data_IF_664373612285
#
_entry.id   IF_664373612285
#
_cell.length_a   1.000
_cell.length_b   1.000
_cell.length_c   1.000
_cell.angle_alpha   90.00
_cell.angle_beta   90.00
_cell.angle_gamma   90.00
#
_symmetry.space_group_name_H-M   'P 1'
#
loop_
_entity.id
_entity.type
_entity.pdbx_description
1 polymer ?
#
# COMPACT_ATOMS: atom_id res chain seq x y z
N UNK A 1 -4.96 -10.93 -10.96
CA UNK A 1 -6.54 -10.90 -11.24
C UNK A 1 -6.78 -9.48 -12.28
N UNK A 2 -7.77 -9.54 -12.76
CA UNK A 2 -7.97 -8.15 -14.02
C UNK A 2 -8.51 -7.32 -12.94
N UNK A 3 -8.18 -6.22 -12.57
CA UNK A 3 -8.89 -5.00 -11.93
C UNK A 3 -10.56 -4.71 -12.79
N UNK A 4 -11.60 -4.98 -12.15
CA UNK A 4 -12.99 -4.66 -12.73
C UNK A 4 -13.07 -3.29 -12.57
N UNK A 5 -13.69 -2.65 -13.66
CA UNK A 5 -14.14 -1.81 -13.89
C UNK A 5 -15.74 -1.07 -13.19
N UNK A 6 -15.97 -2.37 -12.61
CA UNK A 6 -17.86 -2.07 -11.97
C UNK A 6 -17.10 -1.82 -10.52
N UNK A 7 -15.67 -1.83 -9.96
CA UNK A 7 -15.20 -1.73 -8.29
C UNK A 7 -16.18 -0.13 -7.88
N UNK A 8 -16.11 0.16 -6.93
CA UNK A 8 -16.88 1.27 -6.26
C UNK A 8 -15.63 2.31 -5.97
N UNK A 9 -15.07 2.80 -7.60
CA UNK A 9 -14.20 3.95 -6.64
C UNK A 9 -14.66 5.46 -6.77
N UNK A 10 -14.61 6.15 -5.75
CA UNK A 10 -14.94 7.49 -5.87
C UNK A 10 -13.93 8.61 -5.35
N UNK A 11 -13.51 8.97 -6.72
CA UNK A 11 -12.80 10.03 -6.60
C UNK A 11 -12.88 11.16 -5.83
N UNK A 12 -11.49 12.06 -5.08
CA UNK A 12 -11.77 12.69 -4.24
C UNK A 12 -11.58 14.43 -5.13
N UNK A 13 -9.82 14.10 -5.02
CA UNK A 13 -9.35 15.39 -5.31
C UNK A 13 -7.72 15.11 -6.15
N UNK A 14 -7.40 15.89 -7.33
CA UNK A 14 -6.05 15.49 -7.80
C UNK A 14 -5.60 16.88 -7.56
N UNK A 15 -3.97 17.10 -7.81
CA UNK A 15 -3.47 18.21 -8.47
C UNK A 15 -1.65 17.93 -8.87
N UNK A 16 -1.17 18.57 -8.90
CA UNK A 16 0.51 18.77 -8.85
C UNK A 16 0.97 19.71 -7.94
N UNK A 17 2.03 18.90 -7.61
CA UNK A 17 3.09 19.54 -6.09
C UNK A 17 4.46 19.70 -6.89
N UNK A 18 4.71 21.02 -6.63
CA UNK A 18 6.34 21.13 -6.97
C UNK A 18 7.21 21.33 -5.50
N UNK A 19 8.19 20.40 -5.08
CA UNK A 19 8.94 21.09 -3.83
C UNK A 19 9.71 21.86 -4.21
N UNK A 20 9.41 23.14 -3.35
CA UNK A 20 9.74 24.26 -3.52
C UNK A 20 11.64 24.29 -3.28
N UNK A 21 12.07 23.58 -2.47
CA UNK A 21 13.54 23.60 -2.87
C UNK A 21 14.25 21.65 -2.54
N UNK A 22 15.00 21.75 -2.63
CA UNK A 22 15.79 20.27 -2.05
C UNK A 22 15.91 19.94 -1.21
N UNK A 23 16.02 20.82 0.04
CA UNK A 23 15.80 20.76 1.38
C UNK A 23 13.97 20.19 1.60
N UNK A 24 13.21 19.98 0.75
CA UNK A 24 11.94 19.81 1.09
C UNK A 24 11.55 18.47 1.71
N UNK A 25 11.04 18.35 2.88
CA UNK A 25 10.47 17.02 2.84
C UNK A 25 8.95 16.63 3.01
N UNK A 26 8.35 15.48 2.06
CA UNK A 26 7.02 15.28 2.24
C UNK A 26 6.36 15.54 3.77
N UNK A 27 5.26 16.63 3.99
CA UNK A 27 4.49 16.53 5.79
C UNK A 27 4.54 15.09 6.19
N UNK A 28 4.55 14.90 7.56
CA UNK A 28 3.66 13.78 8.08
C UNK A 28 2.59 13.77 8.46
N UNK A 29 1.49 13.14 7.86
CA UNK A 29 0.08 12.73 7.50
C UNK A 29 -0.15 11.85 7.48
N UNK A 30 -1.52 11.08 8.22
CA UNK A 30 -2.01 10.01 7.19
C UNK A 30 -3.71 10.27 6.90
N UNK A 31 -3.91 9.25 6.04
CA UNK A 31 -5.18 10.07 5.09
C UNK A 31 -6.25 9.00 5.21
N UNK A 32 -7.66 9.38 4.77
CA UNK A 32 -8.65 7.82 5.07
C UNK A 32 -8.81 8.06 3.60
N UNK A 33 -8.31 8.16 2.66
CA UNK A 33 -8.28 7.37 1.02
C UNK A 33 -6.97 6.77 0.70
N UNK A 34 -7.05 5.98 -0.16
CA UNK A 34 -5.60 5.63 -0.83
C UNK A 34 -5.30 6.90 -1.81
N UNK A 35 -4.24 7.37 -1.96
CA UNK A 35 -3.13 8.03 -2.85
C UNK A 35 -2.14 7.56 -3.35
N UNK A 36 -2.43 8.23 -4.70
CA UNK A 36 -1.71 8.02 -5.79
C UNK A 36 -0.70 9.02 -5.69
N UNK A 37 1.00 9.02 -6.08
CA UNK A 37 1.90 10.06 -6.74
C UNK A 37 2.23 9.38 -7.55
N UNK A 38 2.57 9.96 -8.63
CA UNK A 38 3.30 9.71 -10.08
C UNK A 38 3.90 10.76 -10.32
N UNK A 39 5.71 10.62 -10.09
CA UNK A 39 6.49 11.63 -10.04
C UNK A 39 6.66 11.81 -11.66
N UNK A 40 6.79 13.16 -11.89
CA UNK A 40 7.31 13.82 -13.51
C UNK A 40 8.52 14.42 -13.45
N UNK A 41 9.41 14.85 -12.29
CA UNK A 41 10.57 15.32 -12.05
C UNK A 41 11.32 14.65 -11.13
N UNK A 42 12.15 13.86 -11.15
CA UNK A 42 13.29 14.37 -10.04
C UNK A 42 12.70 12.81 -9.17
N UNK A 43 13.11 13.26 -7.66
CA UNK A 43 12.86 11.57 -6.91
C UNK A 43 11.90 12.18 -5.60
N UNK A 44 11.25 11.29 -5.53
CA UNK A 44 10.30 11.40 -4.14
C UNK A 44 10.81 10.12 -3.18
N UNK A 45 10.85 10.83 -1.84
CA UNK A 45 10.95 9.59 -1.05
C UNK A 45 10.12 10.00 0.00
N UNK A 46 9.26 9.23 -0.31
CA UNK A 46 8.17 8.52 1.34
C UNK A 46 7.90 7.74 1.71
N UNK A 47 7.63 7.69 2.94
CA UNK A 47 7.40 6.43 3.69
C UNK A 47 5.67 6.34 4.26
N UNK A 48 5.42 4.94 4.18
CA UNK A 48 4.22 4.94 4.74
C UNK A 48 4.43 3.84 6.43
N UNK A 49 4.16 3.85 7.40
CA UNK A 49 4.30 3.38 8.80
C UNK A 49 5.94 2.83 8.63
N UNK A 50 6.18 1.94 8.03
CA UNK A 50 7.56 1.31 8.14
C UNK A 50 8.55 0.88 6.79
N UNK A 51 7.51 1.54 5.65
CA UNK A 51 8.16 1.32 4.06
C UNK A 51 8.13 2.62 3.45
N UNK A 52 9.60 2.23 3.58
CA UNK A 52 10.31 3.46 2.69
C UNK A 52 10.45 3.37 1.44
N UNK A 53 9.84 4.56 0.53
CA UNK A 53 9.89 4.53 -1.11
C UNK A 53 10.67 5.40 -1.71
N UNK A 54 11.25 4.97 -2.53
CA UNK A 54 12.28 5.81 -3.64
C UNK A 54 11.49 5.97 -4.72
N UNK A 55 11.16 7.18 -5.24
CA UNK A 55 9.96 6.79 -6.18
C UNK A 55 10.44 8.46 -7.69
N UNK A 56 10.96 7.55 -8.53
CA UNK A 56 11.35 8.22 -9.82
C UNK A 56 10.74 8.94 -10.45
N UNK A 57 11.51 9.70 -11.65
CA UNK A 57 10.49 10.35 -12.74
C UNK A 57 10.19 8.98 -13.39
N UNK A 58 8.71 8.87 -14.00
CA UNK A 58 8.31 7.79 -14.64
C UNK A 58 7.77 6.86 -13.99
N UNK A 59 7.81 6.81 -12.50
CA UNK A 59 7.98 5.62 -11.05
C UNK A 59 6.09 6.31 -10.56
N UNK A 60 5.45 5.60 -10.32
CA UNK A 60 4.71 5.50 -9.36
C UNK A 60 4.42 5.20 -7.62
N UNK A 61 4.09 5.73 -6.77
CA UNK A 61 3.39 4.84 -5.23
C UNK A 61 1.75 5.19 -4.76
N UNK A 62 1.88 4.32 -4.37
CA UNK A 62 0.19 3.99 -4.20
C UNK A 62 0.37 4.04 -2.29
N UNK A 63 -0.09 4.52 -1.89
CA UNK A 63 -0.77 4.47 -0.31
C UNK A 63 -1.98 4.54 -0.15
N UNK A 64 -2.22 3.63 1.10
CA UNK A 64 -3.42 3.08 1.47
C UNK A 64 -4.15 3.82 2.44
N UNK A 65 -5.03 4.15 2.78
CA UNK A 65 -5.58 4.56 3.73
C UNK A 65 -5.26 4.08 4.67
N UNK A 66 -5.56 5.40 6.36
CA UNK A 66 -4.85 5.21 7.55
C UNK A 66 -3.39 4.59 8.05
N UNK A 67 -2.15 5.26 6.83
CA UNK A 67 -0.85 5.20 6.66
C UNK A 67 -0.68 6.30 7.31
N UNK A 68 0.41 6.20 8.28
CA UNK A 68 1.48 7.42 8.67
C UNK A 68 2.51 7.82 7.77
N UNK A 69 1.86 9.18 6.60
CA UNK A 69 2.76 9.21 5.45
C UNK A 69 3.75 10.35 5.91
N UNK A 70 5.00 10.27 5.36
CA UNK A 70 6.18 11.42 5.95
C UNK A 70 6.79 11.27 4.84
N UNK A 71 7.73 12.07 4.22
CA UNK A 71 9.55 12.16 4.16
C UNK A 71 10.31 11.59 4.81
N UNK A 72 10.88 10.59 4.24
CA UNK A 72 12.01 10.11 5.36
C UNK A 72 13.26 10.60 4.50
N UNK A 73 13.66 11.76 3.67
CA UNK A 73 14.82 12.04 3.08
C UNK A 73 14.16 13.28 2.21
N UNK A 74 14.90 14.35 2.18
CA UNK A 74 14.69 15.60 1.89
C UNK A 74 14.94 15.36 0.30
N UNK A 75 14.10 15.85 -0.60
CA UNK A 75 14.02 15.83 -2.30
C UNK A 75 13.91 17.18 -3.01
N UNK A 76 14.19 17.52 -4.86
CA UNK A 76 13.70 17.85 -5.13
C UNK A 76 12.82 16.98 -6.13
N UNK A 77 11.41 17.30 -6.37
CA UNK A 77 10.66 16.67 -6.97
C UNK A 77 9.62 17.38 -7.59
N UNK A 78 8.89 16.73 -8.33
CA UNK A 78 7.57 17.48 -9.35
C UNK A 78 6.89 15.69 -9.25
N UNK A 79 5.66 15.94 -8.65
CA UNK A 79 4.44 14.60 -8.58
C UNK A 79 3.12 15.09 -9.43
N UNK A 80 2.14 14.33 -9.72
CA UNK A 80 0.89 14.44 -9.97
C UNK A 80 0.44 13.61 -8.47
N UNK A 81 -0.48 14.42 -7.77
CA UNK A 81 -1.22 12.96 -6.67
C UNK A 81 -2.33 12.78 -7.15
N UNK A 82 -3.27 11.87 -6.72
CA UNK A 82 -4.71 11.57 -6.77
C UNK A 82 -5.14 10.76 -5.71
N UNK A 83 -6.58 11.17 -5.06
CA UNK A 83 -6.79 10.52 -4.00
C UNK A 83 -8.47 9.62 -4.08
N UNK A 84 -8.72 8.52 -3.93
CA UNK A 84 -9.89 8.15 -3.99
C UNK A 84 -9.92 7.44 -2.68
N UNK A 85 -11.62 6.88 -2.54
CA UNK A 85 -11.53 5.59 -1.83
C UNK A 85 -12.25 4.62 -2.61
N UNK A 86 -11.92 3.28 -2.40
CA UNK A 86 -12.34 2.26 -2.81
C UNK A 86 -12.65 0.68 -1.82
N UNK A 87 -13.10 0.18 -2.46
CA UNK A 87 -12.98 -1.17 -1.09
C UNK A 87 -11.17 -1.91 -1.23
N UNK A 88 -11.24 -2.16 0.14
CA UNK A 88 -10.22 -3.07 0.27
C UNK A 88 -9.97 -4.21 -1.03
N UNK A 89 -10.96 -5.19 -1.25
CA UNK A 89 -10.84 -6.18 -2.19
C UNK A 89 -10.68 -5.46 -3.52
N UNK A 90 -10.79 -4.62 -4.41
CA UNK A 90 -10.48 -3.89 -5.39
C UNK A 90 -9.38 -3.21 -5.82
N UNK A 91 -8.44 -3.40 -4.70
CA UNK A 91 -7.14 -2.20 -4.60
C UNK A 91 -6.25 -4.05 -3.83
N UNK A 92 -6.70 -5.38 -3.50
CA UNK A 92 -6.09 -6.47 -3.57
C UNK A 92 -4.99 -6.47 -4.73
N UNK A 93 -4.09 -6.88 -4.66
CA UNK A 93 -2.89 -7.76 -5.89
C UNK A 93 -2.93 -6.06 -6.91
N UNK A 94 -3.40 -4.95 -6.74
CA UNK A 94 -2.89 -3.85 -7.15
C UNK A 94 -1.73 -2.94 -7.18
N UNK A 95 -0.16 -3.13 -7.70
CA UNK A 95 1.17 -2.93 -7.08
C UNK A 95 0.93 -1.56 -6.80
N UNK A 96 1.49 -1.44 -5.38
CA UNK A 96 1.53 0.04 -4.41
C UNK A 96 2.95 0.56 -5.19
N UNK A 97 3.88 0.46 -5.82
CA UNK A 97 4.71 0.81 -6.43
C UNK A 97 5.37 0.23 -8.03
N UNK A 98 5.01 0.91 -8.54
CA UNK A 98 5.79 0.33 -9.92
C UNK A 98 6.45 1.78 -11.42
N UNK A 99 6.06 1.24 -12.62
CA UNK A 99 6.49 2.05 -13.28
C UNK A 99 5.43 2.25 -14.75
N UNK A 100 5.26 3.58 -14.87
CA UNK A 100 4.46 4.22 -16.23
C UNK A 100 4.95 4.50 -17.18
N UNK A 101 5.42 3.95 -18.39
CA UNK A 101 6.09 4.50 -19.20
C UNK A 101 5.54 5.49 -20.40
N UNK A 102 4.35 5.44 -20.20
CA UNK A 102 3.89 6.28 -20.90
C UNK A 102 2.84 7.52 -20.42
N UNK A 103 3.90 8.51 -19.76
CA UNK A 103 3.49 9.77 -19.68
C UNK A 103 2.38 10.28 -20.03
N UNK A 104 2.27 10.50 -20.92
CA UNK A 104 1.28 11.52 -22.41
C UNK A 104 -0.19 10.93 -22.10
N UNK A 105 -0.65 9.37 -21.56
CA UNK A 105 -1.80 8.88 -20.90
C UNK A 105 -2.48 9.27 -19.93
N UNK A 106 -1.38 10.06 -18.73
CA UNK A 106 -1.77 10.03 -17.75
C UNK A 106 -1.71 11.78 -17.42
N UNK A 107 -0.78 12.16 -18.50
CA UNK A 107 -0.65 14.02 -18.16
C UNK A 107 -2.11 14.09 -18.77
N UNK A 108 -2.94 13.36 -19.97
CA UNK A 108 -4.07 13.26 -21.09
C UNK A 108 -5.22 13.32 -19.73
N UNK A 109 -5.42 12.15 -18.99
CA UNK A 109 -6.33 11.64 -18.07
C UNK A 109 -6.11 12.85 -17.01
N UNK A 110 -5.23 13.24 -16.54
CA UNK A 110 -5.08 14.35 -15.62
C UNK A 110 -5.62 15.60 -15.69
N UNK A 111 -5.68 15.88 -17.57
CA UNK A 111 -5.90 17.25 -17.77
C UNK A 111 -7.58 17.03 -18.07
N UNK A 112 -8.14 15.96 -18.11
CA UNK A 112 -9.53 15.72 -18.58
C UNK A 112 -9.99 15.72 -16.98
N UNK A 113 -9.61 15.64 -15.73
CA UNK A 113 -10.20 15.05 -14.38
C UNK A 113 -10.23 17.07 -14.20
N UNK A 114 -9.73 17.65 -14.56
CA UNK A 114 -9.04 19.26 -14.01
C UNK A 114 -10.17 20.03 -14.86
N UNK A 115 -11.25 19.34 -15.25
CA UNK A 115 -12.55 19.90 -16.25
C UNK A 115 -13.43 20.55 -14.95
N UNK A 116 -13.78 21.58 -14.82
CA UNK A 116 -14.78 22.34 -13.86
C UNK A 116 -16.14 21.30 -14.07
N UNK A 117 -16.39 21.02 -15.07
CA UNK A 117 -18.07 20.33 -15.58
C UNK A 117 -17.93 18.90 -15.59
N UNK A 118 -16.84 18.30 -15.22
CA UNK A 118 -16.94 16.97 -15.27
C UNK A 118 -18.04 16.58 -14.16
N UNK A 119 -19.08 15.30 -14.51
CA UNK A 119 -20.22 14.51 -13.06
C UNK A 119 -18.72 13.81 -12.14
N UNK A 120 -19.22 13.76 -11.39
CA UNK A 120 -18.97 12.79 -10.36
C UNK A 120 -18.49 11.21 -11.02
N UNK A 121 -19.54 10.75 -11.92
CA UNK A 121 -19.47 9.51 -12.39
C UNK A 121 -18.08 9.29 -13.60
N UNK A 122 -18.05 10.45 -14.14
CA UNK A 122 -17.08 10.62 -15.11
C UNK A 122 -15.42 10.43 -14.55
N UNK A 123 -15.50 11.57 -13.41
CA UNK A 123 -14.16 11.10 -12.77
C UNK A 123 -13.80 10.24 -12.33
N UNK A 124 -14.82 9.08 -11.45
CA UNK A 124 -14.96 8.09 -10.95
C UNK A 124 -14.06 6.78 -11.93
N UNK A 125 -14.70 7.13 -13.38
CA UNK A 125 -14.33 6.33 -14.45
C UNK A 125 -12.64 6.92 -14.74
N UNK A 126 -12.47 7.44 -14.84
CA UNK A 126 -11.54 8.49 -15.29
C UNK A 126 -9.96 7.95 -14.42
N UNK A 127 -10.38 8.17 -13.44
CA UNK A 127 -9.48 7.28 -11.66
C UNK A 127 -9.32 5.95 -12.37
N UNK A 128 -10.62 5.15 -12.46
CA UNK A 128 -10.21 4.05 -12.98
C UNK A 128 -9.26 3.74 -14.23
N UNK A 129 -9.31 4.39 -15.01
CA UNK A 129 -8.98 4.34 -16.39
C UNK A 129 -7.51 4.33 -16.26
N UNK A 130 -6.74 5.77 -15.14
CA UNK A 130 -5.74 5.89 -14.94
C UNK A 130 -5.01 4.63 -14.52
N UNK A 131 -5.59 4.14 -13.28
CA UNK A 131 -5.43 2.52 -12.00
C UNK A 131 -5.19 1.53 -13.08
N UNK A 132 -5.91 1.73 -14.20
CA UNK A 132 -5.73 0.37 -15.09
C UNK A 132 -4.93 0.80 -16.16
N UNK A 133 -4.41 1.78 -16.50
CA UNK A 133 -3.20 2.53 -17.17
C UNK A 133 -1.73 1.74 -16.74
N UNK A 134 -2.00 2.41 -15.33
CA UNK A 134 -0.77 1.93 -14.88
C UNK A 134 -0.01 0.49 -14.17
N UNK A 135 -1.71 0.08 -14.29
CA UNK A 135 -1.26 -1.51 -14.12
C UNK A 135 -0.59 -1.97 -15.39
N UNK A 136 -1.30 -1.96 -16.98
CA UNK A 136 -0.35 -2.26 -17.95
C UNK A 136 1.30 -1.79 -17.77
N UNK A 137 1.43 -0.76 -17.62
CA UNK A 137 2.61 -0.96 -17.72
C UNK A 137 3.61 -1.81 -17.03
N UNK A 138 3.04 -2.20 -15.65
CA UNK A 138 3.69 -3.27 -14.63
C UNK A 138 4.24 -5.11 -15.73
N UNK A 139 2.87 -5.16 -16.62
CA UNK A 139 2.73 -6.47 -17.49
C UNK A 139 4.15 -6.46 -18.16
N UNK A 140 4.85 -5.30 -18.42
CA UNK A 140 6.07 -5.61 -19.14
C UNK A 140 7.11 -6.04 -18.90
N UNK A 141 7.46 -6.50 -17.70
CA UNK A 141 8.79 -6.64 -16.83
C UNK A 141 8.85 -8.01 -16.67
N UNK A 142 9.87 -8.12 -17.73
CA UNK A 142 10.59 -9.47 -17.65
C UNK A 142 10.63 -10.90 -16.49
N UNK A 143 10.22 -11.57 -16.46
CA UNK A 143 10.55 -12.83 -15.55
C UNK A 143 11.77 -13.03 -15.00
N UNK A 144 12.81 -11.61 -15.22
CA UNK A 144 14.35 -12.77 -14.66
C UNK A 144 14.85 -11.39 -13.76
N UNK A 145 13.64 -10.24 -13.07
CA UNK A 145 14.52 -9.45 -11.94
C UNK A 145 13.89 -9.87 -10.54
N UNK A 146 14.80 -10.25 -10.04
CA UNK A 146 13.99 -10.76 -8.52
C UNK A 146 13.82 -9.77 -8.03
N UNK A 147 14.64 -8.22 -7.91
CA UNK A 147 14.13 -7.28 -7.00
C UNK A 147 12.99 -6.26 -7.50
N UNK A 148 12.26 -6.54 -8.77
CA UNK A 148 10.99 -6.37 -9.26
C UNK A 148 10.05 -7.43 -8.48
N UNK A 149 10.73 -9.11 -8.52
CA UNK A 149 9.43 -9.76 -8.14
C UNK A 149 9.17 -9.44 -6.43
N UNK A 150 10.41 -8.83 -5.79
CA UNK A 150 10.36 -8.95 -4.75
C UNK A 150 9.61 -7.26 -4.51
N UNK A 151 9.40 -6.70 -5.13
CA UNK A 151 8.74 -5.46 -5.00
C UNK A 151 6.85 -5.22 -5.32
N UNK A 152 7.02 -6.52 -6.06
CA UNK A 152 5.78 -6.69 -6.46
C UNK A 152 5.40 -7.62 -5.21
N UNK A 153 5.68 -8.64 -4.47
CA UNK A 153 5.49 -8.91 -3.49
C UNK A 153 4.88 -8.25 -2.24
N UNK A 154 6.05 -7.47 -1.99
CA UNK A 154 6.15 -6.33 -0.65
C UNK A 154 4.61 -5.35 -0.90
N UNK A 155 4.39 -4.98 -1.68
CA UNK A 155 2.77 -4.48 -2.85
C UNK A 155 1.81 -5.01 -2.48
N UNK A 156 1.77 -6.45 -2.82
CA UNK A 156 0.63 -7.42 -2.61
C UNK A 156 0.40 -7.52 -1.36
N UNK A 157 1.86 -7.98 -0.35
CA UNK A 157 1.47 -8.10 0.91
C UNK A 157 0.65 -6.77 1.60
N UNK A 158 0.81 -5.69 1.01
CA UNK A 158 0.48 -4.24 1.44
C UNK A 158 -1.30 -4.11 1.41
N UNK A 159 -1.99 -5.07 0.76
CA UNK A 159 -3.20 -4.87 -0.03
C UNK A 159 -4.03 -6.16 0.37
N UNK A 160 -3.43 -7.23 0.63
CA UNK A 160 -3.77 -8.68 0.60
C UNK A 160 -4.52 -8.47 1.79
N UNK A 161 -5.54 -9.63 1.73
CA UNK A 161 -6.59 -10.15 2.69
C UNK A 161 -6.10 -10.77 3.96
N UNK A 162 -6.01 -10.98 4.86
CA UNK A 162 -4.82 -11.51 6.14
C UNK A 162 -5.50 -13.05 5.75
N UNK A 163 -6.19 -13.62 4.98
CA UNK A 163 -5.80 -14.68 4.92
C UNK A 163 -5.54 -15.34 4.18
N UNK A 164 -5.04 -14.35 2.57
CA UNK A 164 -4.21 -14.34 2.10
C UNK A 164 -2.55 -14.14 2.20
N UNK A 165 -2.35 -13.25 3.62
CA UNK A 165 -0.93 -13.59 4.22
C UNK A 165 -0.20 -14.73 4.19
N UNK A 166 -0.10 -16.01 3.45
CA UNK A 166 0.37 -16.92 3.24
C UNK A 166 1.21 -17.20 2.26
N UNK A 167 2.51 -18.07 2.60
CA UNK A 167 3.77 -18.23 1.99
C UNK A 167 3.04 -18.60 0.41
N UNK A 168 2.20 -19.83 1.00
CA UNK A 168 1.41 -20.74 -0.44
C UNK A 168 1.03 -19.65 -1.06
N UNK A 169 -0.39 -19.04 -0.40
CA UNK A 169 -0.93 -18.31 -1.41
C UNK A 169 -0.54 -16.77 -2.23
N UNK A 170 0.71 -16.18 -2.22
CA UNK A 170 1.53 -15.61 -2.37
C UNK A 170 2.49 -16.66 -3.68
N UNK A 171 2.94 -17.34 -3.06
CA UNK A 171 3.52 -18.30 -4.44
C UNK A 171 2.44 -18.40 -5.62
N UNK A 172 1.44 -18.88 -5.19
CA UNK A 172 0.59 -19.55 -6.16
C UNK A 172 -0.42 -18.13 -6.95
N UNK A 173 -0.05 -16.96 -6.00
CA UNK A 173 -0.65 -15.72 -7.32
C UNK A 173 0.40 -15.24 -7.60
N UNK A 174 1.54 -14.98 -7.68
CA UNK A 174 2.65 -14.56 -8.61
C UNK A 174 3.12 -16.11 -9.79
N UNK A 175 2.14 -17.00 -9.44
CA UNK A 175 3.02 -18.72 -10.01
C UNK A 175 4.12 -18.86 -10.18
N UNK A 176 5.00 -18.61 -9.06
CA UNK A 176 6.56 -19.49 -9.01
C UNK A 176 6.05 -20.33 -7.61
N UNK A 177 7.06 -21.24 -7.45
CA UNK A 177 7.25 -22.01 -6.47
C UNK A 177 7.96 -21.39 -5.21
N UNK A 178 6.98 -21.82 -3.68
CA UNK A 178 7.30 -21.27 -2.32
C UNK A 178 8.86 -20.89 -2.16
N UNK A 179 9.68 -21.94 -2.55
CA UNK A 179 11.20 -21.89 -2.14
C UNK A 179 11.74 -20.87 -2.80
N UNK A 180 11.59 -21.12 -4.41
CA UNK A 180 11.80 -19.55 -5.57
C UNK A 180 11.90 -18.38 -5.18
N UNK A 181 10.26 -17.82 -4.98
CA UNK A 181 9.94 -17.04 -4.24
C UNK A 181 9.99 -16.38 -2.89
N UNK A 182 10.40 -17.41 -1.90
CA UNK A 182 10.70 -17.24 -0.95
C UNK A 182 12.85 -17.25 -0.66
N UNK A 183 12.96 -17.36 -1.66
CA UNK A 183 14.89 -17.18 -2.31
C UNK A 183 15.13 -15.55 -2.79
N UNK A 184 14.08 -15.47 -3.30
CA UNK A 184 14.16 -14.10 -3.86
C UNK A 184 13.75 -13.05 -2.79
N UNK A 185 12.79 -13.49 -2.50
CA UNK A 185 12.14 -12.13 -1.46
C UNK A 185 13.68 -11.85 -0.43
N UNK A 186 14.11 -13.09 0.27
CA UNK A 186 15.52 -13.09 1.24
C UNK A 186 16.58 -12.88 0.64
N UNK A 187 17.43 -12.69 -0.42
CA UNK A 187 17.96 -11.93 -1.01
C UNK A 187 18.02 -10.87 -1.24
N UNK A 188 16.78 -10.23 -1.06
CA UNK A 188 16.32 -8.88 -2.00
C UNK A 188 16.24 -7.83 -0.22
N UNK A 189 15.81 -8.55 1.12
CA UNK A 189 15.31 -7.45 1.90
C UNK A 189 16.52 -8.09 2.91
N UNK A 190 17.00 -9.23 2.82
CA UNK A 190 17.65 -9.46 4.01
C UNK A 190 17.00 -10.62 5.34
N UNK A 191 15.51 -10.82 4.91
CA UNK A 191 14.50 -11.56 6.24
C UNK A 191 13.66 -12.56 5.14
N UNK A 192 13.25 -13.62 5.71
CA UNK A 192 11.98 -14.68 5.63
C UNK A 192 11.10 -13.71 4.89
N UNK A 193 10.60 -14.34 3.84
CA UNK A 193 9.01 -13.58 3.56
C UNK A 193 8.24 -13.82 4.85
N UNK A 194 8.47 -15.46 5.67
CA UNK A 194 7.58 -15.58 6.53
C UNK A 194 7.28 -14.73 7.40
N UNK A 195 8.49 -14.41 8.22
CA UNK A 195 9.01 -13.35 9.15
C UNK A 195 8.17 -11.60 8.85
N UNK A 196 8.26 -11.51 7.98
CA UNK A 196 7.76 -10.26 7.04
C UNK A 196 5.90 -10.12 7.26
N UNK A 197 5.52 -11.55 6.73
CA UNK A 197 4.41 -11.65 6.78
C UNK A 197 3.56 -11.85 7.92
N UNK A 198 4.64 -12.36 9.06
CA UNK A 198 4.07 -12.54 10.36
C UNK A 198 3.91 -10.55 11.32
N UNK A 199 5.04 -10.21 11.10
CA UNK A 199 5.39 -8.48 10.89
C UNK A 199 3.97 -7.56 10.88
N UNK A 200 3.50 -7.60 9.49
CA UNK A 200 2.29 -7.51 8.67
C UNK A 200 1.43 -7.74 9.67
N UNK A 201 1.07 -8.89 9.65
CA UNK A 201 -0.08 -9.33 10.43
C UNK A 201 -0.18 -8.53 12.22
N UNK A 202 0.31 -8.64 13.44
CA UNK A 202 0.88 -8.10 13.84
C UNK A 202 0.87 -6.24 13.64
N UNK A 203 1.07 -5.91 12.57
CA UNK A 203 0.85 -4.10 12.08
C UNK A 203 -0.54 -4.15 12.33
N UNK A 204 -1.33 -4.84 11.71
CA UNK A 204 -2.52 -4.88 11.02
C UNK A 204 -3.41 -4.97 12.62
N UNK A 205 -2.80 -5.76 13.56
CA UNK A 205 -3.59 -6.59 14.50
C UNK A 205 -3.47 -4.73 15.89
N UNK A 206 -2.56 -4.29 15.69
CA UNK A 206 -2.18 -3.59 16.12
C UNK A 206 -3.51 -2.03 15.95
N UNK A 207 -3.18 -1.58 14.55
CA UNK A 207 -4.25 -0.79 14.18
C UNK A 207 -5.44 -1.07 14.85
N UNK A 208 -5.79 -2.44 14.37
CA UNK A 208 -7.20 -2.40 14.92
C UNK A 208 -7.13 -2.39 16.31
N UNK A 209 -6.26 -2.77 17.37
CA UNK A 209 -6.54 -2.60 18.31
C UNK A 209 -6.30 -1.14 19.07
N UNK A 210 -5.50 -0.28 18.13
CA UNK A 210 -5.85 1.29 18.73
C UNK A 210 -6.70 2.01 18.31
N UNK A 211 -7.74 1.65 17.43
CA UNK A 211 -8.25 2.39 16.33
C UNK A 211 -10.04 2.06 16.64
N UNK A 212 -10.04 0.70 16.94
CA UNK A 212 -11.63 -0.19 17.03
C UNK A 212 -11.98 -0.76 18.45
N UNK A 213 -12.73 -0.82 18.78
CA UNK A 213 -13.28 -1.40 19.96
C UNK A 213 -13.11 -3.24 19.72
N UNK A 214 -13.30 -3.30 18.71
CA UNK A 214 -13.36 -4.79 18.11
C UNK A 214 -12.78 -5.69 18.68
N UNK A 215 -14.06 -7.10 19.30
CA UNK A 215 -13.73 -8.04 20.44
C UNK A 215 -12.41 -8.93 19.69
N UNK A 216 -11.40 -9.06 21.02
CA UNK A 216 -10.37 -9.75 20.68
C UNK A 216 -10.80 -11.22 19.70
N UNK A 217 -11.48 -11.82 19.98
CA UNK A 217 -11.81 -12.92 19.22
C UNK A 217 -11.95 -12.65 17.57
N UNK A 218 -12.82 -11.67 17.47
CA UNK A 218 -12.98 -11.32 16.19
C UNK A 218 -11.96 -10.48 15.46
N UNK A 219 -10.63 -9.67 16.09
CA UNK A 219 -9.60 -9.57 15.75
C UNK A 219 -8.91 -11.01 15.15
N UNK A 220 -8.74 -12.07 15.58
CA UNK A 220 -8.58 -13.00 15.80
C UNK A 220 -8.39 -13.95 14.62
N UNK A 221 -9.98 -13.62 14.17
CA UNK A 221 -10.46 -14.28 13.25
C UNK A 221 -10.37 -13.22 11.91
N UNK A 222 -10.71 -12.63 12.19
CA UNK A 222 -10.53 -11.53 10.85
C UNK A 222 -8.77 -11.66 10.62
N UNK A 223 -8.35 -11.66 10.94
CA UNK A 223 -6.23 -12.14 11.00
C UNK A 223 -6.10 -13.33 10.34
N UNK A 224 -7.10 -14.03 10.08
CA UNK A 224 -7.01 -16.07 9.83
C UNK A 224 -6.52 -16.37 10.68
N UNK A 225 -6.43 -16.50 12.00
CA UNK A 225 -5.88 -17.58 12.90
C UNK A 225 -7.00 -18.43 13.32
N UNK A 226 -6.66 -19.60 13.84
CA UNK A 226 -7.79 -20.50 14.12
C UNK A 226 -8.62 -20.31 15.27
N UNK A 227 -8.01 -19.55 16.01
CA UNK A 227 -8.32 -19.49 17.61
C UNK A 227 -7.80 -18.15 17.84
N UNK A 228 -8.00 -17.51 18.99
CA UNK A 228 -8.27 -16.20 20.08
C UNK A 228 -6.53 -16.56 20.59
N UNK A 229 -6.59 -17.87 21.33
CA UNK A 229 -4.98 -18.39 22.57
C UNK A 229 -4.19 -18.10 21.26
N UNK A 230 -3.98 -18.69 19.99
CA UNK A 230 -2.73 -19.04 19.21
C UNK A 230 -2.37 -17.33 19.13
N UNK A 231 -3.56 -16.54 18.60
CA UNK A 231 -3.59 -15.47 18.15
C UNK A 231 -2.72 -14.67 19.18
N UNK A 232 -3.27 -14.81 20.95
CA UNK A 232 -2.75 -13.76 21.87
C UNK A 232 -1.63 -14.25 22.23
N UNK A 233 -0.91 -15.39 22.27
CA UNK A 233 0.52 -15.85 22.34
C UNK A 233 1.61 -15.73 21.16
N UNK A 234 1.16 -15.30 19.78
CA UNK A 234 1.53 -14.72 18.92
C UNK A 234 1.66 -13.12 19.32
N UNK A 235 0.82 -12.28 19.39
CA UNK A 235 0.74 -10.79 19.47
C UNK A 235 2.03 -10.78 20.68
N UNK A 236 1.98 -11.51 22.04
CA UNK A 236 2.20 -11.57 22.96
C UNK A 236 3.53 -11.73 22.98
N UNK A 237 4.34 -12.93 22.37
CA UNK A 237 5.60 -13.08 21.81
C UNK A 237 6.35 -12.02 21.30
N UNK A 238 5.65 -11.39 20.35
CA UNK A 238 6.52 -10.23 19.43
C UNK A 238 6.33 -8.97 19.66
N UNK A 239 4.63 -8.69 20.52
CA UNK A 239 4.86 -7.12 21.10
C UNK A 239 5.19 -6.84 22.41
N UNK A 240 5.47 -8.21 23.27
CA UNK A 240 5.52 -8.23 24.64
C UNK A 240 4.35 -7.75 25.48
N UNK A 241 3.22 -7.48 25.33
CA UNK A 241 2.06 -7.32 25.49
C UNK A 241 0.64 -8.26 25.12
N UNK A 242 -0.07 -8.73 26.11
CA UNK A 242 -0.96 -9.08 25.02
C UNK A 242 -1.62 -8.34 24.44
N UNK A 243 -2.77 -8.68 23.66
CA UNK A 243 -3.48 -7.85 22.71
C UNK A 243 -4.64 -6.73 23.81
N UNK A 244 -5.45 -7.49 24.87
CA UNK A 244 -5.59 -6.44 26.07
C UNK A 244 -4.63 -5.50 26.36
N UNK A 245 -3.83 -6.12 26.78
CA UNK A 245 -3.08 -5.26 27.51
C UNK A 245 -2.57 -4.04 26.79
N UNK A 246 -2.00 -4.70 25.57
CA UNK A 246 -1.55 -3.21 24.34
C UNK A 246 -2.98 -2.29 24.11
N UNK A 247 -4.19 -2.66 24.30
CA UNK A 247 -5.35 -2.08 23.78
C UNK A 247 -5.40 -0.69 24.86
N UNK A 248 -5.51 -1.38 26.36
CA UNK A 248 -5.57 -0.89 27.47
C UNK A 248 -4.85 0.16 27.54
N UNK A 249 -3.49 -0.15 27.00
CA UNK A 249 -2.30 0.94 27.39
C UNK A 249 -2.65 2.37 26.15
N UNK A 250 -2.82 1.68 25.20
CA UNK A 250 -3.16 2.88 23.87
C UNK A 250 -4.24 3.85 24.35
N UNK A 251 -5.32 3.58 24.72
CA UNK A 251 -6.52 4.05 25.58
C UNK A 251 -6.08 5.10 26.65
N UNK A 252 -5.67 4.72 27.61
CA UNK A 252 -5.10 5.71 28.60
C UNK A 252 -4.23 6.98 28.03
N UNK A 253 -3.16 6.52 26.78
CA UNK A 253 -1.84 7.50 26.21
C UNK A 253 -3.26 8.69 25.45
N UNK A 254 -4.36 8.43 25.01
CA UNK A 254 -5.28 9.29 24.45
C UNK A 254 -6.30 9.80 25.46
N UNK A 255 -6.06 9.34 26.79
CA UNK A 255 -7.37 10.42 27.78
C UNK A 255 -6.29 11.70 28.05
N UNK A 256 -4.76 11.60 27.78
CA UNK A 256 -3.68 12.75 28.23
C UNK A 256 -3.37 13.65 27.17
#
# INVERSE_FOLDING_TARGET
MNFNLNTNIEFTIHGTFTAPDSTWLHISRSITSYELFYVTKGTLYISDDNNDYTVKTGEYVITAPCKNQHGWKPCECTFYYFHWFADDSCMSGFPCLGSCKNIDIIEKYYALLSDENLTKEISNHLMAIILLEIQKGDKNISAGNTAELCRRILSYIQFAPCEELKVSSIASHFKYNEKYLTHCFTTQTGESLKKHLKAEMIKRAKHILEYTDTPISTISEQLGYSDTHSFSHIFKNTVKLSPREYRKNFQKNREI
#
